data_IF_923420341266
#
_entry.id   IF_923420341266
#
_cell.length_a   1.000
_cell.length_b   1.000
_cell.length_c   1.000
_cell.angle_alpha   90.00
_cell.angle_beta   90.00
_cell.angle_gamma   90.00
#
_symmetry.space_group_name_H-M   'P 1'
#
loop_
_entity.id
_entity.type
_entity.pdbx_description
1 polymer ?
#
# COMPACT_ATOMS: atom_id res chain seq x y z
N UNK A 1 9.81 22.13 -52.47
CA UNK A 1 9.79 23.88 -51.96
C UNK A 1 8.85 22.53 -50.54
N UNK A 2 8.83 22.38 -48.92
CA UNK A 2 7.88 21.78 -48.10
C UNK A 2 7.61 22.94 -47.54
N UNK A 3 6.31 23.06 -46.83
CA UNK A 3 5.83 23.99 -45.55
C UNK A 3 6.05 23.34 -44.42
N UNK A 4 6.46 24.39 -43.36
CA UNK A 4 6.61 23.89 -42.05
C UNK A 4 4.91 23.57 -41.67
N UNK A 5 4.78 22.42 -40.98
CA UNK A 5 3.14 22.05 -40.50
C UNK A 5 2.32 22.96 -39.57
N UNK A 6 3.93 23.77 -39.00
CA UNK A 6 3.65 24.25 -37.69
C UNK A 6 3.76 25.64 -37.55
N UNK A 7 4.77 26.24 -38.84
CA UNK A 7 4.90 28.24 -38.52
C UNK A 7 4.08 28.56 -40.08
N UNK A 8 3.80 27.25 -41.22
CA UNK A 8 3.83 27.48 -41.99
C UNK A 8 4.79 28.70 -42.99
N UNK A 9 5.72 28.35 -42.62
CA UNK A 9 7.02 29.43 -43.33
C UNK A 9 7.74 28.12 -44.60
N UNK A 10 8.20 28.22 -45.21
CA UNK A 10 9.03 27.28 -46.31
C UNK A 10 10.24 26.93 -46.17
N UNK A 11 10.87 25.59 -46.20
CA UNK A 11 11.73 24.95 -45.82
C UNK A 11 12.33 24.57 -47.30
N UNK A 12 13.37 24.79 -47.23
CA UNK A 12 14.35 24.34 -48.45
C UNK A 12 14.45 22.75 -47.93
N UNK A 13 14.43 22.27 -49.01
CA UNK A 13 14.71 20.31 -49.75
C UNK A 13 15.77 20.29 -48.82
N UNK A 14 16.46 20.30 -48.79
CA UNK A 14 17.98 19.86 -48.19
C UNK A 14 18.04 20.14 -46.37
N UNK A 15 16.99 20.82 -45.68
CA UNK A 15 16.97 20.67 -44.66
C UNK A 15 16.38 20.07 -43.60
N UNK A 16 16.70 19.08 -42.74
CA UNK A 16 16.40 18.99 -41.60
C UNK A 16 15.59 19.17 -40.30
N UNK A 17 15.38 20.65 -40.18
CA UNK A 17 14.54 21.41 -38.97
C UNK A 17 14.50 22.59 -40.08
N UNK A 18 13.48 22.93 -39.66
CA UNK A 18 12.93 24.59 -40.00
C UNK A 18 13.75 25.41 -39.12
N UNK A 19 14.29 26.09 -40.29
CA UNK A 19 15.18 27.65 -39.70
C UNK A 19 14.39 28.64 -38.89
N UNK A 20 13.31 28.90 -38.43
CA UNK A 20 12.56 30.35 -37.97
C UNK A 20 11.53 29.28 -36.74
N UNK A 21 11.22 28.01 -36.61
CA UNK A 21 10.38 27.33 -35.55
C UNK A 21 11.22 26.38 -34.59
N UNK A 22 12.78 25.82 -35.14
CA UNK A 22 13.26 24.66 -35.07
C UNK A 22 13.06 23.51 -35.16
N UNK A 23 11.50 22.88 -35.81
CA UNK A 23 11.03 21.77 -35.91
C UNK A 23 11.98 20.78 -36.86
N UNK A 24 11.74 19.69 -36.57
CA UNK A 24 12.49 18.27 -37.40
C UNK A 24 11.55 18.88 -39.09
N UNK A 25 11.97 19.13 -39.76
CA UNK A 25 11.18 18.15 -41.00
C UNK A 25 12.10 17.39 -41.89
N UNK A 26 11.79 16.31 -41.65
CA UNK A 26 12.02 14.98 -42.25
C UNK A 26 11.74 13.47 -42.00
N UNK A 27 11.38 12.87 -43.17
CA UNK A 27 10.52 11.67 -43.50
C UNK A 27 9.98 10.85 -42.02
N UNK A 28 8.71 10.39 -42.18
CA UNK A 28 8.86 9.74 -41.16
C UNK A 28 8.62 8.12 -41.09
N UNK A 29 9.91 8.14 -40.90
CA UNK A 29 9.99 6.59 -40.58
C UNK A 29 8.70 6.26 -39.29
N UNK A 30 7.66 5.71 -40.10
CA UNK A 30 6.38 4.69 -39.46
C UNK A 30 7.14 3.99 -38.53
N UNK A 31 7.11 3.62 -36.99
CA UNK A 31 7.23 2.60 -36.05
C UNK A 31 5.98 2.97 -35.41
N UNK A 32 5.09 1.78 -35.58
CA UNK A 32 4.03 1.19 -34.94
C UNK A 32 3.52 1.81 -33.49
N UNK A 33 2.59 2.35 -33.40
CA UNK A 33 2.22 2.79 -31.92
C UNK A 33 0.38 2.45 -32.30
N UNK A 34 -0.48 1.18 -31.63
CA UNK A 34 -0.51 1.35 -30.21
C UNK A 34 -0.67 -0.45 -29.43
N UNK A 35 -0.50 -0.24 -28.44
CA UNK A 35 -1.53 -0.63 -26.79
C UNK A 35 -0.99 -1.57 -25.75
N UNK A 36 -0.71 -1.44 -24.28
CA UNK A 36 -0.87 -0.86 -23.72
C UNK A 36 -0.14 0.17 -22.41
N UNK A 37 -0.06 1.78 -22.03
CA UNK A 37 0.60 2.40 -21.25
C UNK A 37 -0.01 1.97 -20.02
N UNK A 38 0.63 1.65 -19.17
CA UNK A 38 0.08 1.70 -17.64
C UNK A 38 -0.17 3.84 -17.12
N UNK A 39 -1.43 3.65 -17.26
CA UNK A 39 -1.91 5.05 -17.01
C UNK A 39 -2.81 4.84 -15.33
N UNK A 40 -1.63 4.54 -14.19
CA UNK A 40 -2.37 5.27 -13.13
C UNK A 40 -2.28 6.47 -13.25
N UNK A 41 -3.59 7.11 -12.69
CA UNK A 41 -3.90 8.45 -12.72
C UNK A 41 -3.18 8.90 -11.40
N UNK A 42 -2.61 9.79 -11.29
CA UNK A 42 -1.95 10.57 -11.00
C UNK A 42 -2.76 11.51 -9.90
N UNK A 43 -3.27 10.74 -9.05
CA UNK A 43 -3.58 10.91 -7.70
C UNK A 43 -2.72 11.97 -6.54
N UNK A 44 -2.48 12.90 -6.67
CA UNK A 44 -1.43 14.15 -5.63
C UNK A 44 -1.32 13.08 -4.09
N UNK A 45 0.21 12.35 -4.66
CA UNK A 45 0.79 11.27 -3.30
C UNK A 45 1.25 12.35 -2.67
N UNK A 46 1.15 12.83 -1.82
CA UNK A 46 2.26 13.65 -0.73
C UNK A 46 3.61 13.02 -0.50
N UNK A 47 4.83 13.59 -0.46
CA UNK A 47 6.47 13.14 -0.85
C UNK A 47 6.23 11.95 0.31
N UNK A 48 6.83 10.95 -0.49
CA UNK A 48 7.13 10.02 0.71
C UNK A 48 8.17 9.80 1.58
N UNK A 49 7.74 9.99 2.94
CA UNK A 49 9.01 10.68 3.68
C UNK A 49 9.68 9.06 4.17
N UNK A 50 11.02 8.83 4.28
CA UNK A 50 11.61 8.09 4.32
C UNK A 50 10.74 6.43 5.60
N UNK A 51 10.67 5.64 5.13
CA UNK A 51 9.94 4.69 5.83
C UNK A 51 10.29 4.30 7.31
N UNK A 52 10.04 5.09 7.73
CA UNK A 52 10.77 4.60 9.71
C UNK A 52 9.48 3.65 9.48
N UNK A 53 10.84 2.31 9.91
CA UNK A 53 9.74 1.42 10.57
C UNK A 53 9.26 1.44 12.15
N UNK A 54 10.16 2.73 12.64
CA UNK A 54 9.46 2.98 14.32
C UNK A 54 8.13 2.81 13.76
N UNK A 55 7.65 3.53 12.86
CA UNK A 55 5.87 3.78 13.22
C UNK A 55 5.19 2.49 12.85
N UNK A 56 5.60 1.26 12.15
CA UNK A 56 5.54 -0.13 11.54
C UNK A 56 5.45 -0.42 13.41
N UNK A 57 6.57 -0.75 14.05
CA UNK A 57 6.51 -1.31 14.86
C UNK A 57 6.04 -0.90 16.03
N UNK A 58 5.58 0.73 15.93
CA UNK A 58 5.07 0.76 17.44
C UNK A 58 3.20 0.96 16.98
N UNK A 59 2.65 0.90 15.93
CA UNK A 59 1.29 0.32 15.45
C UNK A 59 0.97 -1.44 16.02
N UNK A 60 2.07 -2.10 15.54
CA UNK A 60 2.18 -3.42 15.63
C UNK A 60 2.23 -3.84 17.27
N UNK A 61 2.73 -2.69 18.48
CA UNK A 61 2.93 -2.76 19.88
C UNK A 61 1.79 -2.36 20.62
N UNK A 62 1.09 -1.16 19.92
CA UNK A 62 0.19 -0.76 20.29
C UNK A 62 -1.10 -1.86 19.88
N UNK A 63 -1.58 -2.42 18.78
CA UNK A 63 -2.03 -3.23 18.14
C UNK A 63 -2.33 -4.58 19.09
N UNK A 64 -0.98 -4.64 19.92
CA UNK A 64 -1.43 -5.97 20.08
C UNK A 64 -1.73 -5.86 21.79
N UNK A 65 -0.82 -4.63 22.45
CA UNK A 65 -1.42 -4.47 23.78
C UNK A 65 -2.76 -3.33 24.08
N UNK A 66 -3.71 -3.13 22.94
CA UNK A 66 -5.04 -2.50 22.87
C UNK A 66 -6.15 -4.24 23.18
N UNK A 67 -6.09 -4.91 22.92
CA UNK A 67 -7.10 -6.17 22.85
C UNK A 67 -6.68 -6.67 24.42
N UNK A 68 -5.07 -6.25 24.85
CA UNK A 68 -5.76 -7.14 26.38
C UNK A 68 -5.92 -6.37 27.27
N UNK A 69 -5.49 -5.11 27.08
CA UNK A 69 -6.70 -4.05 27.85
C UNK A 69 -8.10 -4.05 28.11
N UNK A 70 -8.46 -4.47 26.84
CA UNK A 70 -10.21 -4.46 27.13
C UNK A 70 -10.41 -6.09 27.85
N UNK A 71 -9.63 -7.01 27.59
CA UNK A 71 -9.61 -8.22 28.15
C UNK A 71 -9.45 -8.11 30.16
N UNK A 72 -8.09 -7.87 30.29
CA UNK A 72 -8.42 -7.09 32.02
C UNK A 72 -9.87 -6.36 32.34
N UNK A 73 -10.37 -5.62 31.20
CA UNK A 73 -11.49 -4.62 32.09
C UNK A 73 -12.42 -5.10 31.55
N UNK A 74 -12.83 -6.28 31.03
CA UNK A 74 -14.07 -7.21 30.65
C UNK A 74 -13.91 -8.15 32.47
N UNK A 75 -12.87 -8.99 32.61
CA UNK A 75 -12.60 -9.13 34.30
C UNK A 75 -13.04 -8.48 34.86
N UNK A 76 -12.19 -7.13 34.95
CA UNK A 76 -12.75 -6.62 36.46
C UNK A 76 -14.13 -5.93 36.39
N UNK A 77 -14.51 -5.90 35.42
CA UNK A 77 -16.06 -5.38 35.22
C UNK A 77 -17.19 -6.50 35.57
N UNK A 78 -16.52 -7.75 35.55
CA UNK A 78 -17.19 -9.29 35.71
C UNK A 78 -17.25 -8.98 37.62
N UNK A 79 -15.95 -8.67 37.91
CA UNK A 79 -15.46 -8.95 39.45
C UNK A 79 -16.37 -7.98 40.21
N UNK A 80 -16.40 -6.60 39.48
CA UNK A 80 -17.66 -5.48 40.06
C UNK A 80 -19.00 -5.26 40.17
N UNK A 81 -19.25 -6.16 38.86
CA UNK A 81 -20.80 -6.37 38.66
C UNK A 81 -21.65 -7.17 39.78
N UNK A 82 -22.46 -6.39 40.35
CA UNK A 82 -23.36 -6.88 41.80
C UNK A 82 -24.60 -7.74 40.82
N UNK A 83 -25.19 -6.93 39.93
CA UNK A 83 -26.53 -7.75 39.31
C UNK A 83 -25.79 -8.73 37.84
N UNK A 84 -26.53 -9.62 38.50
CA UNK A 84 -26.63 -10.81 37.35
C UNK A 84 -27.35 -11.14 36.00
N UNK A 85 -27.51 -10.14 35.82
CA UNK A 85 -27.45 -9.43 34.79
C UNK A 85 -26.83 -8.86 33.36
N UNK A 86 -25.56 -7.57 34.67
CA UNK A 86 -24.43 -7.51 33.98
C UNK A 86 -23.44 -7.84 34.55
N UNK A 87 -23.34 -9.10 34.76
CA UNK A 87 -22.56 -10.12 34.55
C UNK A 87 -23.03 -11.09 33.42
N UNK A 88 -23.93 -10.98 32.79
CA UNK A 88 -24.01 -11.54 31.13
C UNK A 88 -23.63 -10.73 30.43
N UNK A 89 -24.02 -9.57 30.29
CA UNK A 89 -23.29 -8.33 29.57
C UNK A 89 -21.71 -8.74 29.28
N UNK A 90 -21.09 -8.43 30.70
CA UNK A 90 -19.66 -8.81 30.71
C UNK A 90 -19.39 -9.86 30.31
N UNK A 91 -19.75 -10.97 30.66
CA UNK A 91 -19.39 -12.40 30.22
C UNK A 91 -19.52 -12.34 28.32
N UNK A 92 -20.19 -11.53 28.12
CA UNK A 92 -20.45 -11.60 26.48
C UNK A 92 -19.36 -11.03 25.43
N UNK A 93 -18.53 -9.89 26.30
CA UNK A 93 -17.88 -8.52 26.24
C UNK A 93 -16.59 -9.43 26.30
N UNK A 94 -16.28 -10.49 27.53
CA UNK A 94 -15.38 -11.11 27.80
C UNK A 94 -14.76 -11.97 26.50
N UNK A 95 -16.31 -13.24 26.20
CA UNK A 95 -15.79 -13.75 25.26
C UNK A 95 -15.67 -13.23 23.89
N UNK A 96 -16.02 -12.26 23.24
CA UNK A 96 -15.76 -11.63 22.25
C UNK A 96 -14.08 -10.99 22.10
N UNK A 97 -14.10 -10.31 23.34
CA UNK A 97 -12.55 -9.91 23.65
C UNK A 97 -11.87 -11.07 23.49
N UNK A 98 -12.03 -12.13 24.26
CA UNK A 98 -11.07 -13.61 24.15
C UNK A 98 -11.15 -14.38 23.05
N UNK A 99 -12.24 -14.20 21.90
CA UNK A 99 -12.07 -14.63 20.72
C UNK A 99 -11.09 -13.63 20.12
N UNK A 100 -11.33 -12.32 19.60
CA UNK A 100 -10.76 -11.77 18.86
C UNK A 100 -9.02 -11.84 19.39
N UNK A 101 -8.89 -12.01 21.01
CA UNK A 101 -7.37 -12.11 21.16
C UNK A 101 -6.97 -13.34 20.85
N UNK A 102 -7.83 -14.28 20.42
CA UNK A 102 -7.55 -15.83 19.92
C UNK A 102 -6.93 -15.42 18.63
N UNK A 103 -7.62 -15.12 18.03
CA UNK A 103 -7.83 -14.93 16.49
C UNK A 103 -6.10 -14.09 15.96
N UNK A 104 -5.74 -13.19 16.57
CA UNK A 104 -4.88 -12.31 16.75
C UNK A 104 -3.28 -12.60 16.98
N UNK A 105 -3.53 -14.03 18.09
CA UNK A 105 -2.19 -14.78 18.80
C UNK A 105 -2.28 -15.97 17.24
N UNK A 106 -3.40 -16.41 16.66
CA UNK A 106 -2.98 -17.27 15.67
C UNK A 106 -2.69 -16.68 14.08
N UNK A 107 -2.95 -15.54 14.04
CA UNK A 107 -2.77 -14.38 12.91
C UNK A 107 -0.88 -13.99 13.17
N UNK A 108 -0.71 -14.35 14.35
CA UNK A 108 0.39 -14.04 14.70
C UNK A 108 1.54 -15.24 14.40
N UNK A 109 1.28 -15.77 14.80
CA UNK A 109 1.95 -17.21 14.43
C UNK A 109 1.96 -17.85 13.07
N UNK A 110 1.00 -17.43 12.34
CA UNK A 110 0.83 -17.46 11.09
C UNK A 110 1.83 -16.70 10.17
N UNK A 111 1.81 -15.71 10.65
CA UNK A 111 2.78 -14.37 10.18
C UNK A 111 4.69 -14.32 10.74
N UNK A 112 4.32 -14.99 11.70
CA UNK A 112 6.03 -15.50 12.22
C UNK A 112 6.19 -17.06 11.56
N UNK A 113 5.25 -17.96 11.31
CA UNK A 113 5.77 -18.90 10.70
C UNK A 113 6.40 -18.18 9.35
N UNK A 114 5.34 -17.80 8.15
CA UNK A 114 5.54 -17.05 6.70
C UNK A 114 6.96 -16.37 7.07
N UNK A 115 7.68 -15.39 8.08
CA UNK A 115 8.42 -14.89 8.35
C UNK A 115 9.33 -16.03 8.58
N UNK A 116 9.81 -17.09 9.28
CA UNK A 116 10.53 -17.88 9.58
C UNK A 116 10.75 -18.69 8.70
N UNK A 117 9.67 -19.50 8.23
CA UNK A 117 10.38 -20.93 6.88
C UNK A 117 11.08 -20.12 6.07
N UNK A 118 11.09 -19.17 5.67
CA UNK A 118 12.15 -18.77 5.13
C UNK A 118 13.60 -18.14 5.54
N UNK A 119 14.13 -18.49 6.92
CA UNK A 119 14.59 -18.67 7.49
C UNK A 119 15.46 -20.18 8.22
N UNK A 120 14.33 -21.24 8.30
CA UNK A 120 14.73 -22.49 8.29
C UNK A 120 15.10 -23.08 7.96
N UNK A 121 14.31 -23.51 6.30
CA UNK A 121 14.55 -24.47 5.35
C UNK A 121 14.87 -24.29 3.80
N UNK A 122 16.32 -24.31 3.92
CA UNK A 122 16.85 -23.60 2.54
C UNK A 122 16.28 -23.85 1.33
N UNK A 123 15.27 -24.93 1.13
CA UNK A 123 14.62 -24.97 -0.09
C UNK A 123 13.44 -23.87 -0.88
N UNK A 124 13.33 -22.88 0.05
CA UNK A 124 12.46 -21.98 -0.43
C UNK A 124 13.09 -21.20 -0.89
N UNK A 125 14.56 -20.96 -1.40
CA UNK A 125 15.57 -20.02 -2.45
C UNK A 125 15.63 -20.80 -3.49
N UNK A 126 15.48 -21.75 -4.01
CA UNK A 126 15.62 -22.45 -5.50
C UNK A 126 13.77 -22.95 -5.56
#
# INVERSE_FOLDING_TARGET
MAFCTKCGNEIPDDSSFCSVCGQPVGDVVQVQAPATQQTEYYGSQPAQKPESKALAICALVFSILLPFVGLILGIIGMAVSKDESNKKMSLIALIIAAVLVVLEIVFLIMIFRMVTAPLYNPSYWY
#
